data_IF_019691891440
#
_entry.id   IF_019691891440
#
_cell.length_a   1.000
_cell.length_b   1.000
_cell.length_c   1.000
_cell.angle_alpha   90.00
_cell.angle_beta   90.00
_cell.angle_gamma   90.00
#
_symmetry.space_group_name_H-M   'P 1'
#
loop_
_entity.id
_entity.type
_entity.pdbx_description
1 polymer ?
#
# COMPACT_ATOMS: atom_id res chain seq x y z
N UNK A 1 -39.69 26.96 13.62
CA UNK A 1 -39.11 26.70 15.06
C UNK A 1 -38.42 25.10 15.35
N UNK A 2 -37.72 25.67 15.82
CA UNK A 2 -36.53 24.60 16.58
C UNK A 2 -35.75 24.44 14.93
N UNK A 3 -34.99 25.01 15.63
CA UNK A 3 -33.43 25.02 15.03
C UNK A 3 -32.48 25.81 16.22
N UNK A 4 -32.18 25.01 17.06
CA UNK A 4 -30.80 24.78 17.87
C UNK A 4 -30.66 23.69 19.29
N UNK A 5 -29.78 23.51 18.91
CA UNK A 5 -28.95 22.91 19.85
C UNK A 5 -27.94 21.86 19.65
N UNK A 6 -26.59 21.81 19.15
CA UNK A 6 -25.62 20.71 19.45
C UNK A 6 -24.40 21.74 19.14
N UNK A 7 -24.18 22.42 19.75
CA UNK A 7 -22.77 23.34 19.55
C UNK A 7 -22.18 23.48 21.05
N UNK A 8 -21.20 22.56 20.92
CA UNK A 8 -20.22 22.80 22.29
C UNK A 8 -19.25 21.80 22.14
N UNK A 9 -18.02 22.52 22.12
CA UNK A 9 -17.27 21.67 22.97
C UNK A 9 -16.09 20.55 22.34
N UNK A 10 -14.77 21.37 21.55
CA UNK A 10 -13.84 20.60 21.38
C UNK A 10 -12.43 21.31 20.90
N UNK A 11 -11.65 21.91 21.60
CA UNK A 11 -10.76 22.91 21.23
C UNK A 11 -9.87 22.99 19.85
N UNK A 12 -9.58 23.44 18.94
CA UNK A 12 -9.05 23.48 17.63
C UNK A 12 -7.33 23.78 18.15
N UNK A 13 -6.66 22.74 18.52
CA UNK A 13 -5.31 22.95 17.99
C UNK A 13 -4.84 22.63 17.01
N UNK A 14 -4.52 23.31 16.05
CA UNK A 14 -3.90 23.75 14.34
C UNK A 14 -2.25 23.93 14.41
N UNK A 15 -1.32 22.98 14.23
CA UNK A 15 -0.56 22.88 14.34
C UNK A 15 -0.39 22.57 12.56
N UNK A 16 -0.22 23.85 11.89
CA UNK A 16 0.09 23.57 10.09
C UNK A 16 1.56 23.10 10.14
N UNK A 17 1.28 21.97 10.02
CA UNK A 17 3.06 22.04 9.39
C UNK A 17 3.24 21.75 7.82
N UNK A 18 3.58 22.66 7.15
CA UNK A 18 4.03 22.85 5.80
C UNK A 18 4.80 21.62 5.20
N UNK A 19 3.69 20.65 4.59
CA UNK A 19 4.14 19.80 3.85
C UNK A 19 4.39 20.57 2.38
N UNK A 20 5.60 20.27 2.05
CA UNK A 20 6.47 20.22 0.97
C UNK A 20 5.53 21.30 -0.57
N UNK A 21 5.61 22.13 -0.35
CA UNK A 21 6.27 23.19 -1.96
C UNK A 21 7.25 22.19 -2.41
N UNK A 22 7.03 21.95 -3.16
CA UNK A 22 8.16 21.54 -4.52
C UNK A 22 9.32 23.10 -5.01
N UNK A 23 10.33 23.13 -4.73
CA UNK A 23 11.56 23.78 -5.30
C UNK A 23 11.82 24.02 -6.67
N UNK A 24 10.88 24.17 -7.34
CA UNK A 24 11.20 24.78 -8.82
C UNK A 24 11.91 26.00 -8.51
N UNK A 25 13.44 26.35 -8.51
CA UNK A 25 13.94 27.10 -8.58
C UNK A 25 15.32 27.41 -8.47
N UNK A 26 15.57 26.72 -7.24
CA UNK A 26 16.59 26.50 -6.01
C UNK A 26 17.63 25.78 -6.91
N UNK A 27 18.95 26.19 -7.08
CA UNK A 27 19.74 26.25 -7.78
C UNK A 27 20.74 24.94 -6.95
N UNK A 28 21.77 24.25 -7.69
CA UNK A 28 22.80 22.90 -6.89
C UNK A 28 23.49 24.00 -5.88
N UNK A 29 23.81 25.08 -5.99
CA UNK A 29 25.00 25.60 -5.19
C UNK A 29 24.45 26.26 -4.23
N UNK A 30 23.26 27.07 -4.03
CA UNK A 30 22.01 26.80 -3.36
C UNK A 30 21.47 25.34 -2.00
N UNK A 31 21.46 24.31 -3.05
CA UNK A 31 21.21 23.35 -2.24
C UNK A 31 22.41 22.64 -1.49
N UNK A 32 23.36 22.76 -2.18
CA UNK A 32 25.09 22.81 -1.21
C UNK A 32 24.96 23.12 -0.03
N UNK A 33 24.89 24.27 -0.09
CA UNK A 33 25.34 25.37 0.93
C UNK A 33 24.37 24.68 1.95
N UNK A 34 22.96 25.19 2.05
CA UNK A 34 21.77 24.01 2.58
C UNK A 34 22.59 22.85 3.28
N UNK A 35 22.67 21.97 2.88
CA UNK A 35 22.97 20.25 3.14
C UNK A 35 24.16 20.67 3.83
N UNK A 36 25.34 21.26 3.51
CA UNK A 36 26.30 21.47 4.40
C UNK A 36 26.14 21.70 6.12
N UNK A 37 25.07 22.91 6.13
CA UNK A 37 24.50 23.60 6.99
C UNK A 37 23.78 22.66 8.58
N UNK A 38 22.97 21.40 7.51
CA UNK A 38 21.98 20.01 8.37
C UNK A 38 23.21 19.22 8.19
N UNK A 39 23.96 18.96 7.67
CA UNK A 39 25.18 18.12 7.85
C UNK A 39 26.17 18.14 8.95
N UNK A 40 26.27 19.27 9.40
CA UNK A 40 26.96 20.33 10.27
C UNK A 40 25.95 20.00 11.79
N UNK A 41 24.80 20.01 11.81
CA UNK A 41 23.77 19.78 13.12
C UNK A 41 23.67 18.64 13.55
N UNK A 42 24.02 18.30 14.90
CA UNK A 42 24.24 16.77 15.60
C UNK A 42 22.65 16.45 15.96
N UNK A 43 22.00 17.23 15.87
CA UNK A 43 20.44 17.57 16.63
C UNK A 43 19.16 16.65 15.79
N UNK A 44 17.99 16.47 16.52
CA UNK A 44 16.81 15.63 16.17
C UNK A 44 16.63 16.76 15.09
N UNK A 45 16.68 18.30 14.86
CA UNK A 45 16.30 18.94 13.64
C UNK A 45 16.94 18.86 12.33
N UNK A 46 18.44 18.47 12.03
CA UNK A 46 19.03 17.73 11.15
C UNK A 46 18.22 16.68 10.61
N UNK A 47 17.50 15.73 10.99
CA UNK A 47 16.49 14.59 10.69
C UNK A 47 15.27 15.36 9.73
N UNK A 48 14.57 16.42 10.49
CA UNK A 48 13.51 16.51 10.10
C UNK A 48 13.82 17.39 8.79
N UNK A 49 15.26 18.04 8.19
CA UNK A 49 15.43 18.88 7.25
C UNK A 49 16.06 17.89 6.07
N UNK A 50 16.64 16.41 6.80
CA UNK A 50 17.47 15.78 5.66
C UNK A 50 16.88 15.79 4.70
N UNK A 51 15.60 15.86 4.05
CA UNK A 51 15.35 15.85 2.77
C UNK A 51 16.10 16.64 1.56
N UNK A 52 16.62 18.13 2.16
CA UNK A 52 17.03 18.95 1.51
C UNK A 52 18.58 18.08 0.83
N UNK A 53 19.17 17.57 1.77
CA UNK A 53 20.21 16.76 1.14
C UNK A 53 20.39 15.83 0.49
N UNK A 54 19.12 14.90 0.17
CA UNK A 54 18.54 13.49 -0.24
C UNK A 54 18.04 14.75 -1.98
N UNK A 55 17.12 15.74 -1.64
CA UNK A 55 17.22 16.65 -3.11
C UNK A 55 18.06 16.75 -3.81
N UNK A 56 19.49 17.20 -3.26
CA UNK A 56 20.39 17.87 -3.59
C UNK A 56 21.05 15.99 -4.34
N UNK A 57 21.35 14.97 -4.03
CA UNK A 57 21.86 14.04 -4.51
C UNK A 57 21.08 13.41 -5.45
N UNK A 58 19.69 13.48 -5.35
CA UNK A 58 18.86 13.35 -6.84
C UNK A 58 19.36 14.52 -8.10
N UNK A 59 19.85 15.93 -7.63
CA UNK A 59 20.23 16.30 -8.46
C UNK A 59 21.32 16.37 -9.12
N UNK A 60 22.05 16.24 -8.35
CA UNK A 60 23.66 15.58 -8.32
C UNK A 60 24.01 14.52 -9.50
N UNK A 61 22.76 13.38 -9.28
CA UNK A 61 22.62 12.26 -9.89
C UNK A 61 22.28 12.33 -11.57
N UNK A 62 21.55 13.17 -11.31
CA UNK A 62 21.04 14.01 -12.72
C UNK A 62 21.64 14.55 -13.36
N UNK A 63 22.26 15.17 -13.01
CA UNK A 63 23.82 16.06 -13.63
C UNK A 63 24.86 15.14 -14.07
N UNK A 64 24.65 13.67 -13.86
CA UNK A 64 25.79 13.27 -14.09
C UNK A 64 26.57 13.26 -13.35
N UNK A 65 26.89 13.47 -12.04
CA UNK A 65 27.85 13.52 -11.43
C UNK A 65 27.63 12.70 -10.19
N UNK A 66 27.76 11.03 -10.30
CA UNK A 66 27.64 10.25 -9.64
C UNK A 66 28.29 10.21 -8.00
N UNK A 67 29.75 10.23 -7.95
CA UNK A 67 30.40 10.56 -7.09
C UNK A 67 30.23 11.27 -6.30
N UNK A 68 29.29 12.23 -6.52
CA UNK A 68 28.97 14.01 -5.69
C UNK A 68 27.75 12.73 -5.03
N UNK A 69 26.93 12.29 -5.78
CA UNK A 69 25.62 12.17 -5.50
C UNK A 69 25.87 11.32 -4.18
N UNK A 70 26.41 9.68 -4.52
CA UNK A 70 27.07 9.17 -3.35
C UNK A 70 27.36 9.36 -2.28
N UNK A 71 28.20 10.61 -1.89
CA UNK A 71 28.42 11.47 -1.23
C UNK A 71 27.43 11.81 -0.22
N UNK A 72 26.91 12.51 -0.72
CA UNK A 72 25.42 12.88 -0.17
C UNK A 72 24.37 12.16 0.32
N UNK A 73 23.98 11.23 -0.48
CA UNK A 73 23.32 9.90 0.04
C UNK A 73 23.77 9.08 1.51
N UNK A 74 25.04 8.57 1.04
CA UNK A 74 25.75 8.08 1.93
C UNK A 74 25.46 9.40 3.44
N UNK A 75 25.55 10.64 3.75
CA UNK A 75 25.89 11.53 4.49
C UNK A 75 24.16 11.94 5.11
N UNK A 76 23.29 11.83 4.07
CA UNK A 76 21.86 11.73 3.93
C UNK A 76 21.43 10.74 5.26
N UNK A 77 21.89 9.39 4.52
CA UNK A 77 21.01 8.01 5.30
C UNK A 77 22.51 8.02 6.54
N UNK A 78 23.15 8.57 6.90
CA UNK A 78 23.49 8.69 8.36
C UNK A 78 22.68 9.20 9.11
N UNK A 79 21.70 10.40 9.25
CA UNK A 79 21.10 10.92 9.84
C UNK A 79 19.74 10.71 9.76
N UNK A 80 19.03 9.85 8.66
CA UNK A 80 17.71 8.81 8.28
C UNK A 80 18.00 7.74 7.63
N UNK A 81 18.73 6.47 8.45
CA UNK A 81 19.20 5.39 7.90
C UNK A 81 18.14 4.74 7.62
N UNK A 82 16.87 4.69 8.12
CA UNK A 82 15.82 3.88 7.38
C UNK A 82 15.03 4.11 6.59
N UNK A 83 15.33 5.70 5.92
CA UNK A 83 14.97 6.01 4.60
C UNK A 83 14.81 5.02 3.38
N UNK A 84 14.11 4.22 3.31
CA UNK A 84 14.24 2.60 1.99
C UNK A 84 14.22 3.30 0.87
N UNK A 85 13.65 4.69 0.81
CA UNK A 85 13.60 4.78 -0.92
C UNK A 85 15.14 5.13 -1.43
N UNK A 86 16.05 6.10 -0.65
CA UNK A 86 17.28 6.68 -0.63
C UNK A 86 18.25 5.53 -0.41
N UNK A 87 18.12 4.60 0.37
CA UNK A 87 18.98 3.32 0.66
C UNK A 87 18.96 2.53 -1.00
N UNK A 88 17.52 2.32 -1.37
CA UNK A 88 17.40 1.59 -2.70
C UNK A 88 18.16 2.72 -3.95
N UNK A 89 18.28 4.25 -4.14
CA UNK A 89 18.40 4.85 -4.89
C UNK A 89 20.25 4.65 -5.11
N UNK A 90 20.83 5.36 -3.59
CA UNK A 90 22.24 4.86 -3.41
C UNK A 90 22.70 3.40 -3.69
N UNK A 91 22.08 2.67 -3.35
CA UNK A 91 22.05 1.12 -4.12
C UNK A 91 22.12 0.86 -5.36
N UNK A 92 21.66 0.90 -6.12
CA UNK A 92 21.42 1.33 -7.56
C UNK A 92 22.55 2.24 -7.88
N UNK A 93 22.89 3.22 -7.49
CA UNK A 93 23.84 4.53 -7.94
C UNK A 93 24.93 3.54 -7.90
N UNK A 94 25.22 3.03 -6.31
CA UNK A 94 27.06 2.19 -6.11
C UNK A 94 26.88 1.17 -7.35
N UNK A 95 26.13 0.50 -7.89
CA UNK A 95 25.84 -0.61 -9.18
C UNK A 95 26.19 0.14 -9.46
N UNK A 96 25.74 0.97 -10.21
CA UNK A 96 25.85 1.64 -11.41
C UNK A 96 27.27 2.43 -11.99
N UNK A 97 27.81 2.76 -10.70
CA UNK A 97 29.54 2.64 -10.52
C UNK A 97 30.12 1.52 -10.76
N UNK A 98 30.06 0.77 -10.65
CA UNK A 98 30.55 -0.47 -10.72
C UNK A 98 31.02 -0.90 -9.26
N UNK A 99 30.81 -0.23 -8.14
CA UNK A 99 30.88 -0.37 -6.77
C UNK A 99 29.95 -1.33 -5.67
N UNK A 100 29.83 -2.49 -6.50
CA UNK A 100 29.14 -3.47 -6.23
C UNK A 100 29.24 -4.28 -4.74
N UNK A 101 30.22 -3.83 -4.14
CA UNK A 101 30.17 -4.68 -3.02
C UNK A 101 30.14 -3.79 -1.92
N UNK A 102 29.88 -2.11 -2.27
CA UNK A 102 28.97 -1.51 -1.43
C UNK A 102 27.91 -1.71 -1.44
N UNK A 103 27.22 -1.40 -2.57
CA UNK A 103 25.94 -1.40 -2.99
C UNK A 103 24.90 -2.74 -2.26
N UNK A 104 25.69 -3.69 -2.00
CA UNK A 104 25.61 -4.79 -1.18
C UNK A 104 24.58 -4.18 0.33
N UNK A 105 25.05 -3.21 0.80
CA UNK A 105 24.78 -3.14 2.38
C UNK A 105 23.57 -2.46 2.27
N UNK A 106 23.41 -0.83 1.48
CA UNK A 106 22.07 -0.94 1.55
C UNK A 106 20.85 -1.60 0.45
N UNK A 107 21.20 -2.07 -0.32
CA UNK A 107 20.63 -3.53 -0.61
C UNK A 107 19.97 -4.30 0.36
N UNK A 108 20.60 -4.83 1.14
CA UNK A 108 20.69 -5.61 2.12
C UNK A 108 19.58 -5.46 3.33
N UNK A 109 19.35 -3.96 3.26
CA UNK A 109 18.62 -2.91 4.29
C UNK A 109 17.22 -2.78 3.50
N UNK A 110 17.23 -2.47 2.10
CA UNK A 110 16.08 -2.23 1.59
C UNK A 110 15.30 -4.00 1.24
N UNK A 111 16.04 -4.99 1.21
CA UNK A 111 15.66 -6.86 0.61
C UNK A 111 15.02 -6.77 1.91
N UNK A 112 15.50 -6.47 3.07
CA UNK A 112 15.11 -6.99 4.69
C UNK A 112 14.25 -6.37 5.39
N UNK A 113 13.12 -5.00 5.07
CA UNK A 113 13.19 -3.87 5.57
C UNK A 113 12.09 -3.57 4.82
N UNK A 114 12.02 -3.55 3.37
CA UNK A 114 11.02 -3.26 2.70
C UNK A 114 9.54 -3.86 2.46
N UNK A 115 8.58 -3.25 2.29
CA UNK A 115 7.24 -3.72 2.11
C UNK A 115 6.93 -3.67 0.66
N UNK A 116 7.70 -2.55 -0.02
CA UNK A 116 7.49 -2.55 -1.31
C UNK A 116 8.41 -3.68 -2.25
N UNK A 117 7.48 -4.85 -2.98
CA UNK A 117 7.64 -5.93 -4.04
C UNK A 117 9.03 -5.04 -4.79
N UNK A 118 8.61 -4.56 -5.58
CA UNK A 118 9.65 -3.74 -6.31
C UNK A 118 10.68 -3.05 -6.34
N UNK A 119 10.83 -2.51 -4.69
CA UNK A 119 12.26 -2.60 -4.14
C UNK A 119 12.26 -4.01 -3.63
N UNK A 120 11.92 -4.72 -3.24
CA UNK A 120 12.85 -5.70 -2.76
C UNK A 120 13.94 -6.76 -3.53
N UNK A 121 12.60 -6.58 -5.02
CA UNK A 121 12.95 -7.54 -6.31
C UNK A 121 14.17 -6.61 -6.85
N UNK A 122 14.11 -5.07 -6.59
CA UNK A 122 15.74 -4.28 -7.43
C UNK A 122 16.57 -5.00 -6.36
N UNK A 123 16.26 -4.40 -4.84
CA UNK A 123 17.76 -5.02 -4.11
C UNK A 123 18.20 -6.37 -3.85
N UNK A 124 17.18 -7.32 -3.94
CA UNK A 124 18.00 -9.02 -4.08
C UNK A 124 19.11 -9.20 -5.70
N UNK A 125 18.59 -7.94 -6.85
CA UNK A 125 19.54 -8.35 -8.12
C UNK A 125 20.48 -8.01 -7.74
N UNK A 126 20.56 -6.51 -6.75
CA UNK A 126 21.94 -5.64 -6.71
C UNK A 126 22.85 -6.77 -5.49
N UNK A 127 22.38 -7.67 -5.05
CA UNK A 127 22.64 -8.82 -3.71
C UNK A 127 22.93 -10.23 -4.61
N UNK A 128 22.89 -9.70 -6.03
CA UNK A 128 23.34 -11.65 -7.18
C UNK A 128 22.15 -12.88 -6.16
N UNK A 129 21.08 -12.30 -5.48
CA UNK A 129 20.01 -13.12 -5.17
C UNK A 129 19.04 -13.67 -6.31
N UNK A 130 19.18 -15.18 -6.76
CA UNK A 130 17.70 -15.32 -7.49
C UNK A 130 16.36 -15.06 -6.75
N UNK A 131 15.75 -14.30 -7.16
CA UNK A 131 13.86 -14.00 -6.79
C UNK A 131 13.62 -15.08 -7.95
N UNK A 132 13.33 -16.49 -7.44
CA UNK A 132 12.34 -16.82 -7.78
C UNK A 132 10.70 -16.84 -7.54
N UNK A 133 10.50 -16.05 -8.79
CA UNK A 133 8.87 -15.51 -9.00
C UNK A 133 8.03 -16.28 -9.02
N UNK A 134 8.83 -17.38 -9.62
CA UNK A 134 7.05 -18.72 -10.32
C UNK A 134 7.09 -19.53 -8.89
N UNK A 135 5.57 -19.68 -8.66
CA UNK A 135 4.99 -20.72 -7.74
C UNK A 135 3.85 -21.68 -8.88
N UNK A 136 4.77 -22.32 -8.23
CA UNK A 136 3.89 -24.04 -9.30
C UNK A 136 2.80 -23.85 -8.17
N UNK A 137 1.84 -24.52 -9.26
CA UNK A 137 0.57 -25.23 -8.93
C UNK A 137 0.81 -26.49 -8.05
N UNK A 138 0.05 -26.84 -7.53
CA UNK A 138 0.22 -27.95 -6.38
C UNK A 138 -0.11 -28.95 -6.85
N UNK A 139 0.75 -30.10 -6.88
CA UNK A 139 1.12 -31.49 -7.39
C UNK A 139 0.51 -32.64 -6.20
N UNK A 140 1.34 -33.52 -6.72
CA UNK A 140 0.98 -34.54 -5.61
C UNK A 140 1.87 -34.72 -4.37
N UNK A 141 0.74 -34.74 -3.40
CA UNK A 141 1.98 -34.30 -2.16
C UNK A 141 2.18 -35.97 -1.17
N UNK A 142 2.87 -35.95 -0.80
CA UNK A 142 3.46 -37.05 0.18
C UNK A 142 2.73 -37.20 1.47
N UNK A 143 1.81 -38.49 1.18
CA UNK A 143 0.78 -38.32 2.77
C UNK A 143 1.27 -39.08 4.15
N UNK A 144 2.76 -39.38 3.94
CA UNK A 144 3.82 -40.49 4.73
C UNK A 144 4.43 -39.20 6.11
N UNK A 145 4.44 -38.01 5.28
CA UNK A 145 5.49 -37.19 6.01
C UNK A 145 4.38 -35.42 6.65
N UNK A 146 4.47 -35.57 7.70
CA UNK A 146 3.99 -33.67 7.71
C UNK A 146 4.21 -32.74 7.12
N UNK A 147 3.51 -32.37 6.57
CA UNK A 147 3.27 -30.99 5.56
C UNK A 147 2.89 -30.17 5.30
N UNK A 148 3.55 -28.65 5.37
CA UNK A 148 2.68 -27.53 5.46
C UNK A 148 3.09 -26.80 4.08
N UNK A 149 1.72 -26.49 3.70
CA UNK A 149 1.50 -25.70 2.29
C UNK A 149 1.23 -24.40 2.24
N UNK A 150 1.95 -23.60 1.47
CA UNK A 150 1.68 -22.08 2.06
C UNK A 150 1.22 -21.74 0.56
N UNK A 151 0.19 -21.61 0.90
CA UNK A 151 -1.16 -20.93 -0.64
C UNK A 151 -1.22 -19.20 -0.70
N UNK A 152 -0.53 -19.05 -1.75
CA UNK A 152 -0.79 -17.35 -1.73
C UNK A 152 -2.38 -17.11 -2.09
N UNK A 153 -2.25 -15.79 -1.14
CA UNK A 153 -3.79 -15.88 -1.32
C UNK A 153 -3.51 -14.05 -1.94
N UNK A 154 -3.83 -13.48 -3.50
CA UNK A 154 -4.43 -12.35 -3.83
C UNK A 154 -2.96 -12.18 -4.09
N UNK A 155 -2.65 -10.59 -4.57
CA UNK A 155 -1.13 -10.27 -4.33
C UNK A 155 -0.23 -10.32 -3.72
N UNK A 156 1.20 -10.93 -3.38
CA UNK A 156 1.53 -10.81 -2.51
C UNK A 156 2.95 -10.55 -2.74
N UNK A 157 3.74 -10.52 -1.84
CA UNK A 157 5.38 -10.45 -2.06
C UNK A 157 5.47 -12.04 -1.82
N UNK A 158 5.89 -12.55 -3.55
CA UNK A 158 6.40 -13.66 -2.92
C UNK A 158 7.52 -14.07 -2.43
N UNK A 159 9.10 -13.27 -2.70
CA UNK A 159 9.73 -13.23 -1.73
C UNK A 159 9.79 -13.33 -0.92
N UNK A 160 9.45 -12.62 0.09
CA UNK A 160 8.07 -12.80 1.14
C UNK A 160 8.13 -14.13 1.91
N UNK A 161 6.94 -14.95 1.08
CA UNK A 161 6.31 -16.24 1.52
C UNK A 161 7.70 -17.53 1.21
N UNK A 162 8.57 -16.84 0.47
CA UNK A 162 9.81 -18.02 0.02
C UNK A 162 11.03 -17.48 1.47
N UNK A 163 11.27 -16.85 1.86
CA UNK A 163 12.03 -16.62 3.18
C UNK A 163 11.18 -16.89 4.11
N UNK A 164 9.83 -17.01 4.52
CA UNK A 164 8.24 -17.20 5.32
C UNK A 164 9.01 -19.32 5.54
N UNK A 165 8.69 -19.55 3.99
CA UNK A 165 9.24 -21.02 3.68
C UNK A 165 10.12 -21.46 4.54
N UNK A 166 11.47 -20.90 4.08
CA UNK A 166 12.49 -21.29 4.83
C UNK A 166 12.85 -21.37 6.19
N UNK A 167 12.26 -20.41 6.78
CA UNK A 167 12.69 -19.79 8.23
C UNK A 167 11.48 -21.15 8.67
N UNK A 168 10.10 -21.25 8.03
CA UNK A 168 9.01 -22.31 8.96
C UNK A 168 9.55 -23.95 8.83
N UNK A 169 10.50 -24.09 7.79
CA UNK A 169 11.30 -25.08 7.44
C UNK A 169 12.02 -25.81 8.35
N UNK A 170 13.11 -24.61 8.70
CA UNK A 170 14.13 -24.97 9.55
C UNK A 170 13.81 -24.66 11.23
N UNK A 171 12.69 -24.36 11.32
CA UNK A 171 12.17 -23.93 12.87
C UNK A 171 10.71 -25.08 13.04
N UNK A 172 10.66 -25.73 12.25
CA UNK A 172 9.42 -26.82 12.28
C UNK A 172 10.05 -28.33 12.03
N UNK A 173 11.48 -28.38 11.54
CA UNK A 173 11.50 -29.96 10.95
C UNK A 173 10.74 -30.18 9.95
N UNK A 174 9.94 -29.75 9.70
CA UNK A 174 8.87 -30.36 8.26
C UNK A 174 9.23 -30.09 7.28
N UNK A 175 8.76 -30.47 6.01
CA UNK A 175 8.54 -30.25 4.53
C UNK A 175 7.54 -29.20 4.75
N UNK A 176 7.94 -28.02 4.08
CA UNK A 176 7.18 -26.47 3.88
C UNK A 176 7.30 -26.44 2.06
N UNK A 177 6.19 -26.11 1.66
CA UNK A 177 6.03 -26.01 0.20
C UNK A 177 5.53 -24.61 -0.14
N UNK A 178 5.60 -23.98 -0.97
CA UNK A 178 5.03 -22.44 -1.92
C UNK A 178 4.10 -23.00 -2.64
N UNK A 179 2.79 -23.18 -2.99
CA UNK A 179 2.05 -23.64 -4.17
C UNK A 179 1.07 -22.99 -4.09
N UNK A 180 0.59 -22.70 -5.16
CA UNK A 180 -0.61 -22.01 -5.95
C UNK A 180 -2.09 -23.33 -6.12
N UNK A 181 -3.20 -22.80 -5.58
CA UNK A 181 -4.35 -23.58 -5.85
C UNK A 181 -5.04 -23.15 -7.15
N UNK A 182 -5.42 -23.74 -8.22
CA UNK A 182 -5.81 -23.50 -9.89
C UNK A 182 -7.17 -22.97 -9.54
N UNK A 183 -8.40 -23.40 -8.54
CA UNK A 183 -9.55 -22.74 -8.41
C UNK A 183 -9.95 -21.94 -7.41
N UNK A 184 -8.73 -21.41 -6.34
CA UNK A 184 -8.80 -20.57 -5.15
C UNK A 184 -9.29 -19.14 -5.56
N UNK A 185 -11.06 -19.09 -5.44
CA UNK A 185 -11.80 -17.89 -5.63
C UNK A 185 -12.23 -17.31 -4.05
N UNK A 186 -11.34 -15.76 -4.13
CA UNK A 186 -11.86 -14.98 -3.30
C UNK A 186 -12.73 -14.18 -3.37
N UNK A 187 -13.48 -14.34 -2.14
CA UNK A 187 -14.80 -13.16 -2.01
C UNK A 187 -13.98 -11.82 -1.92
N UNK A 188 -15.13 -10.95 -2.66
CA UNK A 188 -14.89 -9.59 -2.06
C UNK A 188 -15.11 -8.81 -0.99
N UNK A 189 -14.08 -8.29 -0.69
CA UNK A 189 -13.59 -7.40 0.52
C UNK A 189 -15.52 -6.83 1.26
N UNK A 190 -15.69 -7.28 2.27
CA UNK A 190 -16.99 -7.43 2.96
C UNK A 190 -17.21 -5.89 4.04
N UNK A 191 -15.65 -5.18 4.06
CA UNK A 191 -16.16 -4.43 4.19
C UNK A 191 -14.96 -3.12 3.74
N UNK A 192 -15.76 -2.24 2.93
CA UNK A 192 -14.99 -1.76 1.83
C UNK A 192 -15.56 0.06 2.25
N UNK A 193 -15.17 1.11 3.33
CA UNK A 193 -15.65 1.99 3.40
C UNK A 193 -15.62 3.06 2.13
N UNK A 194 -14.85 3.07 1.40
CA UNK A 194 -15.30 3.71 -0.01
C UNK A 194 -15.99 2.98 -0.88
N UNK A 195 -16.45 1.78 -1.56
CA UNK A 195 -17.37 1.39 -1.64
C UNK A 195 -19.13 1.50 -0.87
N UNK A 196 -18.95 1.36 0.10
CA UNK A 196 -20.24 1.67 1.06
C UNK A 196 -20.54 3.09 0.60
N UNK A 197 -19.79 4.20 0.46
CA UNK A 197 -19.94 5.61 0.45
C UNK A 197 -19.81 5.35 -0.78
N UNK A 198 -19.64 4.85 -1.70
CA UNK A 198 -20.18 5.18 -3.39
C UNK A 198 -21.50 4.61 -3.58
N UNK A 199 -21.77 4.02 -2.65
CA UNK A 199 -23.17 2.85 -2.88
C UNK A 199 -24.05 4.37 -1.99
N UNK A 200 -23.93 4.92 -0.90
CA UNK A 200 -24.33 6.08 -0.68
C UNK A 200 -24.22 7.05 -1.44
N UNK A 201 -23.75 7.28 -2.15
CA UNK A 201 -23.12 8.03 -3.21
C UNK A 201 -24.27 8.34 -4.02
N UNK A 202 -24.09 6.90 -4.81
CA UNK A 202 -25.27 6.30 -6.11
C UNK A 202 -26.89 6.64 -5.47
N UNK A 203 -27.34 5.97 -4.48
CA UNK A 203 -28.74 6.99 -3.85
C UNK A 203 -28.93 8.12 -3.45
N UNK A 204 -27.59 8.46 -3.32
CA UNK A 204 -28.15 10.23 -3.20
C UNK A 204 -28.48 10.77 -4.66
N UNK A 205 -27.31 10.54 -5.72
CA UNK A 205 -27.83 10.98 -7.02
C UNK A 205 -28.89 10.70 -7.35
N UNK A 206 -29.56 9.22 -7.31
CA UNK A 206 -30.75 9.23 -7.73
C UNK A 206 -31.77 10.24 -7.30
N UNK A 207 -31.86 9.75 -5.71
CA UNK A 207 -32.84 11.05 -5.76
C UNK A 207 -32.71 12.48 -5.92
N UNK A 208 -31.30 13.18 -6.36
CA UNK A 208 -31.37 14.42 -6.33
C UNK A 208 -31.94 14.24 -8.14
N UNK A 209 -31.48 13.23 -9.05
CA UNK A 209 -31.93 13.14 -10.22
C UNK A 209 -33.11 12.76 -10.34
N UNK A 210 -34.06 12.49 -9.78
CA UNK A 210 -35.45 12.28 -9.58
C UNK A 210 -36.15 14.07 -8.79
N UNK A 211 -35.32 14.68 -8.37
CA UNK A 211 -35.86 15.98 -7.51
C UNK A 211 -35.51 16.96 -8.75
N UNK A 212 -35.24 17.07 -9.65
CA UNK A 212 -34.04 18.21 -10.80
C UNK A 212 -34.02 17.58 -11.64
N UNK A 213 -34.42 16.99 -12.55
CA UNK A 213 -33.86 15.96 -13.82
C UNK A 213 -33.00 16.10 -14.50
N UNK A 214 -33.86 17.97 -15.07
CA UNK A 214 -32.97 18.81 -15.90
C UNK A 214 -31.67 19.60 -15.70
N UNK A 215 -31.70 19.93 -14.33
CA UNK A 215 -30.08 20.39 -13.89
C UNK A 215 -29.65 19.20 -13.10
N UNK A 216 -29.88 18.09 -12.83
CA UNK A 216 -28.72 16.67 -13.14
C UNK A 216 -28.46 16.49 -14.63
N UNK A 217 -29.46 16.33 -15.46
CA UNK A 217 -28.90 16.33 -17.15
C UNK A 217 -27.99 16.94 -17.46
N UNK A 218 -28.40 18.20 -17.28
CA UNK A 218 -27.47 19.69 -17.61
C UNK A 218 -25.49 19.45 -16.96
N UNK A 219 -25.73 18.55 -15.76
CA UNK A 219 -24.37 18.57 -15.39
C UNK A 219 -23.94 17.21 -15.71
N UNK A 220 -24.64 16.37 -16.06
CA UNK A 220 -24.02 15.34 -16.87
C UNK A 220 -23.23 15.96 -17.96
N UNK A 221 -24.36 16.43 -18.76
CA UNK A 221 -23.77 16.12 -20.05
C UNK A 221 -22.27 17.52 -19.80
N UNK A 222 -22.17 17.99 -19.30
CA UNK A 222 -20.96 18.86 -18.85
C UNK A 222 -19.81 18.74 -18.35
N UNK A 223 -20.12 17.33 -17.32
CA UNK A 223 -18.71 16.76 -16.49
C UNK A 223 -18.17 15.69 -17.49
N UNK A 224 -19.72 14.99 -18.15
CA UNK A 224 -18.95 14.02 -18.99
C UNK A 224 -19.87 14.07 -20.90
N UNK A 225 -18.92 15.02 -21.19
CA UNK A 225 -19.63 15.86 -22.84
C UNK A 225 -19.45 14.63 -23.81
N UNK A 226 -18.51 13.77 -23.69
CA UNK A 226 -18.38 12.32 -24.54
C UNK A 226 -19.24 11.19 -24.34
N UNK A 227 -19.34 10.78 -23.19
CA UNK A 227 -20.71 9.31 -22.64
C UNK A 227 -21.84 10.06 -22.39
N UNK A 228 -22.27 11.22 -21.94
CA UNK A 228 -23.54 11.93 -21.70
C UNK A 228 -23.89 10.88 -20.94
N UNK A 229 -23.39 10.12 -19.74
CA UNK A 229 -24.05 9.66 -19.05
C UNK A 229 -23.23 9.60 -17.56
N UNK A 230 -23.01 9.42 -16.28
CA UNK A 230 -22.78 9.17 -15.40
C UNK A 230 -22.29 7.94 -14.73
N UNK A 231 -20.71 7.43 -15.20
CA UNK A 231 -20.60 5.90 -15.04
C UNK A 231 -20.58 5.89 -13.43
N UNK A 232 -21.86 4.88 -13.92
CA UNK A 232 -21.87 4.16 -12.12
C UNK A 232 -21.27 2.99 -11.58
N UNK A 233 -20.59 2.41 -12.46
CA UNK A 233 -19.47 1.22 -12.42
C UNK A 233 -17.96 1.92 -11.65
N UNK A 234 -17.86 3.34 -12.10
CA UNK A 234 -16.11 4.22 -11.41
C UNK A 234 -17.22 4.75 -10.49
N UNK A 235 -16.65 4.32 -9.16
CA UNK A 235 -16.76 4.53 -7.64
C UNK A 235 -16.67 6.51 -7.29
N UNK A 236 -15.42 6.25 -8.10
CA UNK A 236 -14.38 7.74 -7.97
C UNK A 236 -15.22 9.11 -8.82
N UNK A 237 -15.59 8.71 -10.14
CA UNK A 237 -16.10 9.36 -10.89
C UNK A 237 -17.85 9.63 -10.16
N UNK A 238 -18.38 8.78 -9.33
CA UNK A 238 -19.96 8.86 -8.98
C UNK A 238 -19.51 10.05 -7.73
N UNK A 239 -18.23 9.45 -6.56
CA UNK A 239 -18.69 10.33 -5.90
C UNK A 239 -17.92 11.73 -5.98
N UNK A 240 -17.27 11.21 -6.86
CA UNK A 240 -16.43 13.09 -7.81
C UNK A 240 -17.80 14.17 -8.25
N UNK A 241 -18.91 13.33 -9.11
CA UNK A 241 -19.40 13.85 -9.34
C UNK A 241 -20.77 14.50 -8.37
N UNK A 242 -20.80 13.88 -7.15
CA UNK A 242 -21.46 14.17 -5.96
C UNK A 242 -21.54 15.53 -5.37
N UNK A 243 -20.24 15.33 -5.08
CA UNK A 243 -19.37 16.63 -4.61
C UNK A 243 -19.44 17.63 -5.51
N UNK A 244 -18.99 17.80 -6.66
CA UNK A 244 -19.36 18.80 -7.96
C UNK A 244 -20.86 18.53 -7.80
N UNK A 245 -21.96 18.18 -7.68
CA UNK A 245 -23.48 18.52 -7.63
C UNK A 245 -23.81 19.22 -6.58
N UNK A 246 -23.34 18.56 -5.25
CA UNK A 246 -24.31 19.48 -4.44
C UNK A 246 -22.79 20.59 -4.09
N UNK A 247 -21.96 21.23 -4.71
CA UNK A 247 -21.54 22.53 -4.10
C UNK A 247 -21.59 23.61 -5.31
N UNK A 248 -21.67 23.38 -6.69
CA UNK A 248 -21.93 23.86 -7.98
C UNK A 248 -23.78 23.91 -7.74
N UNK A 249 -24.69 22.91 -8.74
CA UNK A 249 -25.64 22.89 -8.48
C UNK A 249 -26.89 23.47 -7.34
N UNK A 250 -26.32 22.88 -6.03
CA UNK A 250 -27.15 22.83 -4.78
C UNK A 250 -26.77 23.83 -4.08
N UNK A 251 -25.63 24.64 -4.17
CA UNK A 251 -24.80 25.88 -4.05
C UNK A 251 -25.02 25.32 -2.20
N UNK A 252 -24.19 24.47 -2.24
CA UNK A 252 -24.20 23.94 -0.82
C UNK A 252 -22.61 22.75 -0.61
N UNK A 253 -21.81 24.09 -0.46
CA UNK A 253 -20.09 23.71 -0.45
C UNK A 253 -19.94 23.04 0.82
N UNK A 254 -20.42 23.74 1.90
CA UNK A 254 -19.96 22.93 3.06
C UNK A 254 -20.14 21.15 3.06
N UNK A 255 -21.39 21.05 2.16
CA UNK A 255 -21.84 18.98 2.42
C UNK A 255 -20.76 18.63 1.63
N UNK A 256 -20.65 19.25 0.32
CA UNK A 256 -19.72 19.13 -1.00
C UNK A 256 -18.26 18.35 0.26
N UNK A 257 -17.60 19.71 0.67
CA UNK A 257 -16.46 19.70 1.48
C UNK A 257 -16.33 18.23 2.44
N UNK A 258 -17.78 18.00 3.32
CA UNK A 258 -18.07 16.79 4.22
C UNK A 258 -17.82 15.49 3.53
N UNK A 259 -18.67 15.38 2.91
CA UNK A 259 -18.28 14.53 1.52
C UNK A 259 -16.55 14.05 0.85
N UNK A 260 -15.84 15.04 0.52
CA UNK A 260 -15.05 15.05 -0.18
C UNK A 260 -13.98 14.55 0.83
N UNK A 261 -14.27 15.17 1.82
CA UNK A 261 -13.38 14.67 3.60
C UNK A 261 -13.38 13.15 3.97
N UNK A 262 -14.94 12.87 4.30
CA UNK A 262 -14.91 11.47 3.79
C UNK A 262 -14.59 10.55 3.07
N UNK A 263 -14.70 10.50 1.57
CA UNK A 263 -14.19 9.94 0.58
C UNK A 263 -12.33 10.09 1.14
N UNK A 264 -11.75 11.09 1.04
CA UNK A 264 -10.39 10.93 1.26
C UNK A 264 -9.96 10.36 2.27
N UNK A 265 -10.90 10.56 3.78
CA UNK A 265 -10.75 9.15 4.99
C UNK A 265 -10.83 7.86 4.43
N UNK A 266 -12.20 7.95 3.84
CA UNK A 266 -12.77 6.28 3.32
C UNK A 266 -11.30 5.34 2.35
N UNK A 267 -10.93 6.36 1.35
CA UNK A 267 -10.05 5.68 0.88
C UNK A 267 -8.55 5.44 1.56
N UNK A 268 -8.14 6.20 2.40
CA UNK A 268 -6.89 6.06 3.36
C UNK A 268 -7.76 4.98 4.57
N UNK A 269 -8.98 4.28 4.65
CA UNK A 269 -8.96 3.27 5.46
C UNK A 269 -8.80 1.87 4.79
N UNK A 270 -7.80 0.79 5.06
CA UNK A 270 -8.33 -0.58 4.28
C UNK A 270 -9.13 -1.68 4.10
N UNK A 271 -9.55 -1.62 2.98
CA UNK A 271 -10.89 -3.23 3.09
C UNK A 271 -10.10 -4.06 3.45
N UNK A 272 -11.11 -4.67 4.21
CA UNK A 272 -10.92 -5.85 5.18
C UNK A 272 -12.13 -7.33 4.07
N UNK A 273 -11.20 -8.42 4.08
CA UNK A 273 -11.88 -9.47 4.16
C UNK A 273 -12.08 -10.36 5.27
N UNK A 274 -13.21 -10.81 5.33
CA UNK A 274 -13.51 -12.03 6.19
C UNK A 274 -12.63 -13.44 6.45
N UNK A 275 -12.25 -13.48 7.81
CA UNK A 275 -11.00 -14.28 7.37
C UNK A 275 -11.44 -15.63 7.77
N UNK A 276 -12.95 -15.85 7.85
CA UNK A 276 -13.78 -17.15 7.82
C UNK A 276 -14.06 -17.44 6.28
N UNK A 277 -14.22 -16.52 5.69
CA UNK A 277 -14.83 -16.40 4.30
C UNK A 277 -13.18 -17.09 3.57
N UNK A 278 -12.48 -16.37 4.07
CA UNK A 278 -10.92 -16.65 2.91
C UNK A 278 -10.46 -18.17 3.68
N UNK A 279 -10.63 -18.62 5.12
CA UNK A 279 -10.62 -19.97 5.41
C UNK A 279 -11.32 -21.31 4.56
N UNK A 280 -12.60 -20.78 4.21
CA UNK A 280 -13.62 -21.23 3.58
C UNK A 280 -13.07 -21.91 2.09
N UNK A 281 -12.92 -20.59 1.47
CA UNK A 281 -12.46 -20.39 -0.02
C UNK A 281 -11.14 -21.45 0.27
N UNK A 282 -10.31 -21.25 0.70
CA UNK A 282 -9.01 -22.23 0.45
C UNK A 282 -9.35 -23.33 1.02
N UNK A 283 -10.08 -23.69 1.78
CA UNK A 283 -10.31 -25.35 2.26
C UNK A 283 -11.03 -25.95 0.72
N UNK A 284 -12.37 -25.17 0.18
CA UNK A 284 -12.58 -25.59 -0.80
C UNK A 284 -11.41 -26.22 -2.45
N UNK A 285 -10.53 -24.85 -2.35
CA UNK A 285 -9.84 -25.38 -3.23
C UNK A 285 -8.88 -26.26 -2.75
N UNK A 286 -8.62 -26.44 -1.54
CA UNK A 286 -7.24 -27.64 -1.29
C UNK A 286 -8.02 -28.75 -1.21
N UNK A 287 -9.48 -29.33 -1.41
CA UNK A 287 -9.85 -30.40 -1.30
C UNK A 287 -9.39 -31.12 -1.75
N UNK A 288 -9.04 -31.33 -3.11
CA UNK A 288 -8.60 -32.50 -3.87
C UNK A 288 -7.33 -33.05 -3.76
N UNK A 289 -6.87 -32.21 -2.46
CA UNK A 289 -5.23 -32.22 -2.71
C UNK A 289 -4.90 -32.68 -0.88
N UNK A 290 -6.28 -33.03 0.16
CA UNK A 290 -6.24 -32.96 1.21
C UNK A 290 -5.69 -34.60 1.43
N UNK A 291 -4.87 -34.93 2.80
CA UNK A 291 -4.00 -35.90 3.55
C UNK A 291 -4.05 -35.59 4.72
N UNK A 292 -4.15 -37.02 5.52
CA UNK A 292 -4.07 -36.71 6.92
C UNK A 292 -2.55 -36.08 7.91
N UNK A 293 -1.61 -35.65 7.38
CA UNK A 293 -0.37 -35.27 7.38
C UNK A 293 -0.36 -34.10 6.43
N UNK A 294 -0.72 -33.29 5.71
CA UNK A 294 -0.61 -31.70 5.02
C UNK A 294 -1.80 -30.78 5.89
N UNK A 295 -1.36 -29.72 5.98
CA UNK A 295 -1.82 -28.67 6.30
C UNK A 295 -2.01 -27.38 5.47
N UNK A 296 -3.06 -26.82 5.26
CA UNK A 296 -2.95 -25.31 4.39
C UNK A 296 -2.76 -24.49 4.84
N UNK A 297 -1.88 -23.39 4.76
CA UNK A 297 -1.77 -22.06 5.50
C UNK A 297 -1.92 -21.08 4.07
N UNK A 298 -2.80 -20.30 4.21
CA UNK A 298 -3.32 -19.20 3.45
C UNK A 298 -1.94 -18.01 3.96
N UNK A 299 -1.80 -17.62 2.67
CA UNK A 299 -1.19 -15.78 3.13
C UNK A 299 -1.16 -15.35 2.25
N UNK A 300 -1.88 -13.73 2.83
CA UNK A 300 -1.99 -12.80 1.98
C UNK A 300 -1.71 -11.25 2.52
N UNK A 301 -1.54 -10.20 1.97
CA UNK A 301 -1.30 -8.57 2.27
C UNK A 301 -2.82 -7.94 2.13
N UNK A 302 -3.98 -8.93 2.26
CA UNK A 302 -5.42 -8.15 2.66
C UNK A 302 -5.18 -8.09 4.23
N UNK A 303 -6.18 -7.04 4.70
CA UNK A 303 -6.61 -6.64 6.21
C UNK A 303 -7.50 -7.91 6.40
N UNK A 304 -7.58 -8.39 7.09
CA UNK A 304 -8.93 -9.79 7.67
C UNK A 304 -9.16 -9.44 9.07
N UNK A 305 -10.49 -9.87 9.01
CA UNK A 305 -11.36 -9.47 10.33
C UNK A 305 -12.36 -10.98 10.24
N UNK A 306 -13.10 -10.56 11.88
CA UNK A 306 -14.11 -12.01 12.38
C UNK A 306 -14.96 -10.73 12.56
N UNK A 307 -16.32 -12.06 12.94
CA UNK A 307 -17.36 -10.83 13.61
C UNK A 307 -17.26 -10.62 14.77
N UNK A 308 -16.02 -11.33 15.38
CA UNK A 308 -15.56 -10.98 17.16
C UNK A 308 -14.49 -9.93 16.96
N UNK A 309 -13.71 -9.84 15.67
CA UNK A 309 -12.55 -9.10 15.86
C UNK A 309 -12.21 -8.08 14.52
N UNK A 310 -12.26 -7.29 15.06
CA UNK A 310 -11.87 -5.67 13.80
C UNK A 310 -10.71 -6.08 12.75
N UNK A 311 -9.84 -6.41 13.83
CA UNK A 311 -8.07 -6.98 12.89
C UNK A 311 -7.65 -7.79 13.81
N UNK A 312 -7.14 -8.91 12.55
CA UNK A 312 -6.31 -9.92 12.94
C UNK A 312 -5.32 -10.18 11.91
N UNK A 313 -4.10 -11.28 12.49
CA UNK A 313 -2.96 -11.17 11.78
C UNK A 313 -3.48 -12.95 11.77
N UNK A 314 -4.06 -13.65 12.15
CA UNK A 314 -4.18 -15.05 11.40
C UNK A 314 -5.90 -15.58 11.90
N UNK A 315 -6.64 -16.76 11.28
CA UNK A 315 -7.31 -17.11 11.72
C UNK A 315 -7.42 -18.53 11.08
N UNK A 316 -8.02 -19.59 12.28
CA UNK A 316 -7.41 -21.28 11.60
C UNK A 316 -8.82 -21.91 11.91
N UNK A 317 -9.51 -22.86 11.10
CA UNK A 317 -10.45 -23.91 10.86
C UNK A 317 -9.92 -24.98 10.85
N UNK A 318 -9.81 -26.20 12.02
CA UNK A 318 -9.12 -27.06 11.39
C UNK A 318 -7.47 -27.59 11.15
N UNK A 319 -7.61 -28.09 9.54
CA UNK A 319 -6.38 -28.23 8.70
C UNK A 319 -5.95 -26.88 8.06
N UNK A 320 -6.58 -26.02 7.99
CA UNK A 320 -6.78 -24.79 7.36
C UNK A 320 -6.56 -23.69 7.85
N UNK A 321 -5.64 -22.40 7.94
CA UNK A 321 -5.37 -21.36 8.21
C UNK A 321 -5.00 -20.31 7.10
N UNK A 322 -5.56 -19.30 7.50
CA UNK A 322 -5.03 -17.96 6.47
C UNK A 322 -4.60 -16.78 7.59
N UNK A 323 -3.00 -16.22 7.23
CA UNK A 323 -2.48 -14.92 8.15
C UNK A 323 -2.50 -13.96 7.02
N UNK A 324 -2.86 -12.79 7.85
CA UNK A 324 -2.23 -11.25 7.20
C UNK A 324 -0.68 -10.70 7.64
N UNK A 325 -0.38 -9.95 6.59
CA UNK A 325 0.79 -9.46 6.83
C UNK A 325 0.82 -8.11 6.70
#
# INVERSE_FOLDING_TARGET
MIIRQLLCCIPILLAVTPFGLGAEGTTIQELKLRAHEILEDTNVDARKNVQVVFDLADRLADANNPQQAARYYAAGLRLYPLNLQYQMKYASLLNAMGENEQAKQPAGIVSRISENDKMVIMARSILGEKVDSEIKNIGELDDDRYTLVLVPIGDINIALVRDLQKKLKAKLGIEVFVRNLTELEIAPPKRDPFGELAKKAKDALDQLRERNPQGFGDMVAREFPISRKLPTDDNEAVVKFLCTYMGEALLNPIAAQRVYMAAARARQTPRQWDAGELVRALKVAAEPHQAAKVRFLGITGKDIYTRNYKYLFGWRVGRYGVISY
#
